data_IF_532690524185
#
_entry.id   IF_532690524185
#
_cell.length_a   1.000
_cell.length_b   1.000
_cell.length_c   1.000
_cell.angle_alpha   90.00
_cell.angle_beta   90.00
_cell.angle_gamma   90.00
#
_symmetry.space_group_name_H-M   'P 1'
#
loop_
_entity.id
_entity.type
_entity.pdbx_description
1 polymer ?
#
# COMPACT_ATOMS: atom_id res chain seq x y z
N UNK A 1 -14.47 -12.58 -1.75
CA UNK A 1 -12.68 -13.33 -1.26
C UNK A 1 -11.80 -12.50 -2.69
N UNK A 2 -11.72 -11.11 -2.05
CA UNK A 2 -10.31 -10.19 -2.67
C UNK A 2 -9.05 -10.83 -2.84
N UNK A 3 -9.06 -11.48 -4.85
CA UNK A 3 -7.32 -11.56 -4.43
C UNK A 3 -6.45 -10.41 -4.47
N UNK A 4 -5.53 -10.54 -3.77
CA UNK A 4 -4.05 -9.61 -3.76
C UNK A 4 -2.95 -10.03 -4.43
N UNK A 5 -3.18 -9.01 -5.56
CA UNK A 5 -1.75 -9.00 -6.79
C UNK A 5 -0.84 -8.39 -6.51
N UNK A 6 0.78 -9.65 -5.95
CA UNK A 6 1.81 -8.80 -5.48
C UNK A 6 2.06 -7.56 -6.68
N UNK A 7 2.07 -6.55 -6.10
CA UNK A 7 2.52 -5.37 -7.00
C UNK A 7 4.03 -5.22 -7.27
N UNK A 8 4.74 -4.81 -8.47
CA UNK A 8 6.08 -4.93 -8.18
C UNK A 8 6.59 -3.36 -7.71
N UNK A 9 7.89 -3.42 -7.33
CA UNK A 9 8.47 -2.26 -7.34
C UNK A 9 8.37 -1.00 -8.44
N UNK A 10 8.71 -1.43 -9.47
CA UNK A 10 8.54 -0.66 -10.61
C UNK A 10 7.03 0.14 -10.72
N UNK A 11 5.85 -0.87 -10.61
CA UNK A 11 4.62 -0.34 -10.79
C UNK A 11 4.40 0.17 -9.76
N UNK A 12 4.65 -0.03 -8.98
CA UNK A 12 4.16 0.83 -6.97
C UNK A 12 4.89 2.65 -7.28
N UNK A 13 5.73 2.63 -8.22
CA UNK A 13 6.31 3.98 -8.23
C UNK A 13 5.74 4.75 -9.25
N UNK A 14 5.07 4.22 -10.42
CA UNK A 14 4.27 4.54 -11.22
C UNK A 14 2.66 5.09 -10.79
N UNK A 15 2.38 4.56 -9.79
CA UNK A 15 1.22 4.86 -9.19
C UNK A 15 0.51 6.01 -8.79
N UNK A 16 -0.29 6.69 -9.29
CA UNK A 16 -0.76 8.18 -9.03
C UNK A 16 -1.35 7.82 -7.78
N UNK A 17 -1.06 9.16 -6.83
CA UNK A 17 -1.19 9.00 -5.69
C UNK A 17 -1.84 10.45 -5.11
N UNK A 18 -2.34 9.68 -3.93
CA UNK A 18 -2.54 8.97 -3.07
C UNK A 18 -3.43 7.58 -4.07
N UNK A 19 -3.14 6.47 -3.60
CA UNK A 19 -3.05 5.26 -4.45
C UNK A 19 -3.50 4.19 -3.09
N UNK A 20 -4.89 3.63 -3.02
CA UNK A 20 -4.99 2.34 -2.19
C UNK A 20 -4.38 1.23 -2.33
N UNK A 21 -4.05 0.72 -1.67
CA UNK A 21 -2.98 -0.75 -1.67
C UNK A 21 -3.32 -1.67 -0.31
N UNK A 22 -2.99 -2.72 -0.68
CA UNK A 22 -2.56 -3.99 0.12
C UNK A 22 -1.24 -4.00 0.92
N UNK A 23 -1.15 -3.34 1.80
CA UNK A 23 0.33 -3.69 2.47
C UNK A 23 0.43 -5.27 3.83
N UNK A 24 1.38 -6.14 3.06
CA UNK A 24 1.67 -7.30 4.05
C UNK A 24 2.12 -6.43 5.49
N UNK A 25 2.08 -7.04 6.62
CA UNK A 25 2.52 -6.75 7.95
C UNK A 25 2.07 -8.27 8.64
N UNK A 26 3.55 -8.71 8.85
CA UNK A 26 3.26 -10.02 9.31
C UNK A 26 2.39 -10.78 9.25
N UNK A 27 2.82 -11.52 7.93
CA UNK A 27 2.15 -12.12 6.98
C UNK A 27 0.34 -12.37 7.18
N UNK A 28 -0.08 -10.87 7.50
CA UNK A 28 -1.23 -10.51 6.61
C UNK A 28 -1.34 -9.86 5.70
N UNK A 29 -2.36 -9.47 5.07
CA UNK A 29 -2.36 -8.25 4.46
C UNK A 29 -3.65 -7.00 5.08
N UNK A 30 -3.23 -5.82 5.25
CA UNK A 30 -3.66 -4.36 5.44
C UNK A 30 -4.04 -3.56 4.40
N UNK A 31 -5.18 -2.84 4.72
CA UNK A 31 -5.19 -1.91 3.32
C UNK A 31 -4.10 -0.75 4.15
N UNK A 32 -4.15 -0.06 3.37
CA UNK A 32 -3.27 1.00 3.32
C UNK A 32 -2.94 2.13 2.64
N UNK A 33 -3.31 3.35 2.58
CA UNK A 33 -2.68 4.07 1.17
C UNK A 33 -0.73 4.14 1.43
N UNK A 34 -0.70 4.07 0.03
CA UNK A 34 0.59 4.76 -0.98
C UNK A 34 0.23 6.24 -1.24
N UNK A 35 1.39 6.69 -0.24
CA UNK A 35 0.69 8.65 0.01
C UNK A 35 2.64 9.12 -0.63
N UNK A 36 3.38 8.01 -1.28
CA UNK A 36 4.68 8.67 -1.23
C UNK A 36 5.68 7.95 -1.84
N UNK A 37 7.17 8.31 -2.36
CA UNK A 37 7.78 7.02 -2.43
C UNK A 37 9.23 8.04 -2.77
N UNK A 38 10.60 7.90 -2.13
CA UNK A 38 12.01 8.58 -2.04
C UNK A 38 12.71 7.43 -2.46
N UNK A 39 14.18 7.92 -3.23
CA UNK A 39 14.85 7.19 -3.40
C UNK A 39 16.35 7.40 -2.10
N UNK A 40 16.88 6.39 -1.21
CA UNK A 40 18.15 6.16 -0.73
C UNK A 40 18.95 5.27 -0.89
N UNK A 41 19.46 6.10 -1.67
CA UNK A 41 20.53 5.33 -2.59
C UNK A 41 19.85 4.31 -3.33
N UNK A 42 20.51 2.67 -3.33
CA UNK A 42 20.03 2.08 -4.00
C UNK A 42 18.77 1.42 -3.47
N UNK A 43 18.21 1.91 -2.41
CA UNK A 43 16.76 1.41 -1.90
C UNK A 43 15.43 2.57 -1.90
N UNK A 44 14.29 1.83 -2.64
CA UNK A 44 12.91 2.43 -2.76
C UNK A 44 12.25 2.77 -1.55
N UNK A 45 12.44 3.87 -1.06
CA UNK A 45 10.94 3.75 0.20
C UNK A 45 9.83 4.62 0.50
N UNK A 46 8.67 3.99 0.14
CA UNK A 46 7.42 4.02 0.25
C UNK A 46 6.75 4.96 1.57
N UNK A 47 6.14 5.95 1.47
CA UNK A 47 5.45 6.16 2.63
C UNK A 47 3.94 6.17 2.33
N UNK A 48 3.61 5.01 3.71
CA UNK A 48 2.21 4.66 3.39
C UNK A 48 1.92 4.72 5.06
N UNK A 49 0.17 4.56 4.86
CA UNK A 49 -0.48 5.37 6.16
C UNK A 49 -1.56 3.60 6.10
N UNK A 50 -1.16 2.85 7.23
CA UNK A 50 -1.99 1.35 7.48
C UNK A 50 -3.24 1.93 7.83
N UNK A 51 -4.72 1.49 7.32
CA UNK A 51 -6.06 1.67 7.52
C UNK A 51 -6.11 0.41 8.74
N UNK A 52 -5.88 1.14 9.99
CA UNK A 52 -6.76 -0.19 10.96
C UNK A 52 -7.83 0.67 11.43
N UNK A 53 -8.21 0.22 12.47
CA UNK A 53 -9.73 0.31 12.70
C UNK A 53 -9.38 2.06 14.12
N UNK A 54 -8.22 2.06 14.24
CA UNK A 54 -7.32 3.34 14.97
C UNK A 54 -7.36 4.30 13.67
N UNK A 55 -8.25 5.12 13.86
CA UNK A 55 -7.90 6.61 12.53
C UNK A 55 -6.95 7.87 12.93
N UNK A 56 -6.23 7.13 13.98
CA UNK A 56 -4.45 7.90 14.62
C UNK A 56 -3.44 7.64 13.99
N UNK A 57 -3.37 6.89 13.04
CA UNK A 57 -2.17 5.93 12.40
C UNK A 57 -1.52 6.99 11.91
N UNK A 58 -0.31 7.52 12.18
CA UNK A 58 0.92 8.42 11.38
C UNK A 58 1.09 7.70 9.82
N UNK A 59 1.56 8.53 8.75
CA UNK A 59 2.30 7.58 8.01
C UNK A 59 3.73 7.22 8.41
N UNK A 60 4.41 5.80 8.21
CA UNK A 60 5.37 5.33 8.10
C UNK A 60 6.36 5.43 7.01
N UNK A 61 7.52 5.35 6.74
CA UNK A 61 8.48 5.38 5.71
C UNK A 61 8.85 3.77 5.89
N UNK A 62 8.21 2.94 4.65
CA UNK A 62 9.07 1.50 5.02
C UNK A 62 9.91 1.35 3.57
N UNK A 63 10.91 0.28 3.74
CA UNK A 63 11.46 -0.73 2.85
C UNK A 63 10.94 -1.64 2.30
N UNK A 64 11.60 -2.96 1.45
CA UNK A 64 11.24 -3.78 1.42
C UNK A 64 9.74 -4.60 1.57
N UNK A 65 8.80 -3.71 1.13
CA UNK A 65 7.11 -3.94 1.06
C UNK A 65 6.91 -4.67 0.37
N UNK A 66 5.87 -5.46 0.63
CA UNK A 66 5.27 -6.52 -0.09
C UNK A 66 3.87 -5.90 -0.23
N UNK A 67 3.70 -4.90 -1.04
CA UNK A 67 2.57 -3.99 -1.71
C UNK A 67 1.56 -5.31 -2.80
N UNK A 68 0.35 -5.19 -2.34
CA UNK A 68 -0.72 -5.73 -3.72
C UNK A 68 -1.78 -4.59 -4.15
N UNK A 69 -2.53 -4.75 -5.13
CA UNK A 69 -3.22 -4.18 -6.43
C UNK A 69 -4.64 -4.81 -5.18
N UNK A 70 -5.59 -3.99 -4.77
CA UNK A 70 -6.26 -3.88 -4.41
C UNK A 70 -7.67 -4.37 -5.60
N UNK A 71 -7.66 -5.72 -6.52
CA UNK A 71 -8.51 -5.66 -7.81
C UNK A 71 -10.29 -6.07 -7.08
N UNK A 72 -10.67 -4.71 -8.00
CA UNK A 72 -12.20 -4.74 -8.09
C UNK A 72 -12.90 -5.52 -7.82
N UNK A 73 -13.53 -6.55 -7.35
CA UNK A 73 -14.31 -7.61 -7.87
C UNK A 73 -15.09 -8.17 -6.46
N UNK A 74 -15.37 -7.30 -5.06
CA UNK A 74 -16.42 -7.35 -4.69
C UNK A 74 -16.64 -5.91 -4.13
N UNK A 75 -17.83 -5.40 -4.01
CA UNK A 75 -18.11 -4.00 -3.56
C UNK A 75 -17.41 -2.59 -3.79
N UNK A 76 -18.34 -2.14 -4.56
CA UNK A 76 -18.00 -0.16 -4.43
C UNK A 76 -18.10 -0.11 -2.97
N UNK A 77 -17.58 0.03 -2.38
CA UNK A 77 -17.49 0.84 -0.75
C UNK A 77 -18.36 2.00 -1.94
N UNK A 78 -19.03 2.79 -1.68
CA UNK A 78 -19.46 4.14 -2.22
C UNK A 78 -19.62 4.54 -1.02
N UNK A 79 -18.67 5.93 -1.34
CA UNK A 79 -19.00 7.09 -0.57
C UNK A 79 -18.74 7.36 0.74
#
# INVERSE_FOLDING_TARGET
MSLVRPLDLDDAIRLDLPHAVMLRVDDSWRPAWLLGHDHDGDATLFLVQVLDDDTDQQPIWLRDIELGEVTPGYGTATA
#
